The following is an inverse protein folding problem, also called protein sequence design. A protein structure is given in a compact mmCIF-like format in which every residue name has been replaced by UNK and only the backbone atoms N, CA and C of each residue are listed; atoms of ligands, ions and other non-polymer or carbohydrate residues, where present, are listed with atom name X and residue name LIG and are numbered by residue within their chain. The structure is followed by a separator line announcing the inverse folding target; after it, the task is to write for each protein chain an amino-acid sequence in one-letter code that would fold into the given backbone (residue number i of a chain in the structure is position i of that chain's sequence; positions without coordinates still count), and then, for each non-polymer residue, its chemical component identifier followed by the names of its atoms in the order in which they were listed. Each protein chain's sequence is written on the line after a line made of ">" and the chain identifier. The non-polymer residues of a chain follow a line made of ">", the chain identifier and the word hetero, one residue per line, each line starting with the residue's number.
data_IF_267540243358
#
_entry.id   IF_267540243358
#
_cell.length_a   1.000
_cell.length_b   1.000
_cell.length_c   1.000
_cell.angle_alpha   90.00
_cell.angle_beta   90.00
_cell.angle_gamma   90.00
#
_symmetry.space_group_name_H-M   'P 1'
#
loop_
_entity.id
_entity.type
_entity.pdbx_description
1 polymer ?
#
# COMPACT_ATOMS: atom_id res chain seq x y z
N UNK A 1 14.36 -5.00 -10.27
CA UNK A 1 13.89 -5.57 -9.11
C UNK A 1 13.82 -5.49 -7.71
N UNK A 2 12.26 -6.14 -7.11
CA UNK A 2 12.55 -5.54 -5.86
C UNK A 2 12.88 -6.68 -4.68
N UNK A 3 13.83 -6.06 -4.22
CA UNK A 3 15.10 -7.18 -3.35
C UNK A 3 14.48 -7.18 -1.93
N UNK A 4 14.01 -6.08 -1.42
CA UNK A 4 13.75 -5.64 0.31
C UNK A 4 12.15 -5.30 -0.39
N UNK A 5 11.38 -4.94 1.32
CA UNK A 5 10.03 -4.36 1.50
C UNK A 5 10.52 -3.53 2.36
N UNK A 6 10.26 -2.62 2.80
CA UNK A 6 9.90 -1.75 3.85
C UNK A 6 8.87 -0.57 3.74
N UNK A 7 7.62 -1.00 5.18
CA UNK A 7 6.60 0.04 4.77
C UNK A 7 6.77 0.48 6.19
N UNK A 8 6.75 1.96 6.12
CA UNK A 8 6.47 2.27 7.83
C UNK A 8 5.30 3.56 8.09
N UNK A 9 4.33 3.72 8.75
CA UNK A 9 3.56 4.55 9.53
C UNK A 9 2.16 4.51 8.15
N UNK A 10 1.85 2.99 7.40
CA UNK A 10 0.81 2.91 6.59
C UNK A 10 -0.49 2.29 6.85
N UNK A 11 -1.43 3.00 7.16
CA UNK A 11 -2.56 2.23 7.78
C UNK A 11 -2.04 1.47 9.31
N UNK A 12 -2.30 0.25 9.47
CA UNK A 12 -2.06 -0.77 10.60
C UNK A 12 -0.35 -0.75 10.73
N UNK A 13 0.02 -0.90 9.59
CA UNK A 13 1.99 -1.09 9.52
C UNK A 13 2.43 0.03 9.81
N UNK A 14 2.70 -0.24 11.24
CA UNK A 14 3.66 0.86 11.90
C UNK A 14 5.29 1.06 11.46
N UNK A 15 5.90 -0.25 11.54
CA UNK A 15 7.12 -0.89 11.11
C UNK A 15 7.16 -2.30 10.32
N UNK A 16 6.93 -2.43 9.22
CA UNK A 16 6.77 -3.65 8.38
C UNK A 16 7.83 -3.97 7.43
N UNK A 17 8.82 -4.86 8.00
CA UNK A 17 10.37 -5.13 6.67
C UNK A 17 10.14 -6.80 6.20
N UNK A 18 10.82 -6.37 5.55
CA UNK A 18 10.94 -7.93 4.48
C UNK A 18 11.91 -7.86 4.00
N UNK A 19 13.36 -8.03 4.94
CA UNK A 19 14.97 -7.84 4.20
C UNK A 19 15.63 -9.11 2.94
N UNK A 20 14.39 -9.49 2.57
CA UNK A 20 14.51 -10.60 1.49
C UNK A 20 13.24 -10.74 0.90
N UNK A 21 13.20 -10.63 -0.44
CA UNK A 21 12.02 -11.33 -1.15
C UNK A 21 12.43 -12.23 -1.93
N UNK A 22 11.85 -13.16 -2.16
CA UNK A 22 11.99 -14.20 -3.12
C UNK A 22 11.18 -14.03 -4.07
N UNK A 23 11.58 -14.66 -5.29
CA UNK A 23 10.78 -14.85 -6.68
C UNK A 23 9.37 -15.21 -6.62
N UNK A 24 8.55 -15.43 -5.55
CA UNK A 24 7.32 -16.20 -4.62
C UNK A 24 7.73 -15.78 -2.87
N UNK A 25 6.59 -14.75 -2.79
CA UNK A 25 6.71 -14.45 -1.15
C UNK A 25 5.34 -14.86 -0.93
N UNK A 26 5.03 -15.43 0.33
CA UNK A 26 3.60 -16.11 0.63
C UNK A 26 3.73 -14.97 2.31
N UNK A 27 2.67 -14.22 2.12
CA UNK A 27 1.98 -13.53 3.78
C UNK A 27 0.72 -13.81 4.12
N UNK A 28 1.07 -14.46 5.46
CA UNK A 28 -0.47 -15.16 6.18
C UNK A 28 -0.57 -14.52 7.72
N UNK A 29 -1.84 -14.68 7.84
CA UNK A 29 -1.91 -14.03 9.05
C UNK A 29 -3.57 -13.80 9.22
N UNK A 30 -4.31 -13.64 10.36
CA UNK A 30 -5.54 -13.46 10.59
C UNK A 30 -6.17 -12.17 9.26
N UNK A 31 -7.28 -12.28 9.19
CA UNK A 31 -7.96 -11.24 8.74
C UNK A 31 -7.45 -9.78 9.16
N UNK A 32 -7.84 -8.16 9.10
CA UNK A 32 -7.45 -7.24 9.18
C UNK A 32 -6.15 -7.19 9.61
N UNK A 33 -5.08 -8.30 9.71
CA UNK A 33 -3.84 -7.37 9.94
C UNK A 33 -2.96 -7.09 9.23
N UNK A 34 -3.24 -6.74 8.26
CA UNK A 34 -2.47 -5.40 7.25
C UNK A 34 -1.79 -6.01 5.86
N UNK A 35 -2.80 -7.23 5.81
CA UNK A 35 -2.42 -8.09 4.93
C UNK A 35 -2.52 -7.19 2.69
N UNK A 36 -3.62 -7.11 3.31
CA UNK A 36 -4.33 -6.04 1.81
C UNK A 36 -3.50 -4.72 2.29
N UNK A 37 -2.75 -4.18 3.30
CA UNK A 37 -2.42 -2.79 3.61
C UNK A 37 -0.71 -3.21 2.87
N UNK A 38 -0.36 -4.14 2.98
CA UNK A 38 0.91 -4.63 2.29
C UNK A 38 0.75 -4.15 0.54
N UNK A 39 -0.06 -4.73 0.29
CA UNK A 39 -0.59 -4.96 -1.48
C UNK A 39 -0.90 -3.74 -1.40
N UNK A 40 -1.49 -2.84 -0.82
CA UNK A 40 -1.64 -1.73 -1.34
C UNK A 40 -0.63 -0.81 -0.98
N UNK A 41 0.25 -0.66 -0.17
CA UNK A 41 1.85 -0.07 -0.07
C UNK A 41 2.76 -0.18 -1.47
N UNK A 42 2.78 -1.64 -1.83
CA UNK A 42 3.08 -2.16 -3.32
C UNK A 42 2.00 -1.50 -4.60
N UNK A 43 0.90 -1.64 -4.72
CA UNK A 43 0.15 -0.51 -5.65
C UNK A 43 0.63 0.74 -6.09
N UNK A 44 1.22 1.37 -4.29
CA UNK A 44 1.11 3.03 -4.31
C UNK A 44 2.57 2.88 -4.94
N UNK A 45 3.84 2.50 -4.52
CA UNK A 45 5.18 2.20 -5.13
C UNK A 45 5.17 2.05 -6.60
N UNK A 46 4.93 1.01 -6.42
CA UNK A 46 4.59 0.43 -8.06
C UNK A 46 4.30 1.75 -9.25
N UNK A 47 2.98 2.08 -9.00
CA UNK A 47 2.33 3.31 -9.28
C UNK A 47 3.21 4.95 -9.96
N UNK A 48 4.40 4.69 -8.92
CA UNK A 48 5.25 5.76 -8.59
C UNK A 48 3.82 6.91 -7.67
N UNK A 49 3.42 6.38 -6.61
CA UNK A 49 2.82 7.58 -6.01
C UNK A 49 1.36 8.30 -6.98
N UNK A 50 1.32 7.66 -8.13
CA UNK A 50 0.28 8.75 -9.35
C UNK A 50 -0.90 8.87 -8.37
N UNK A 51 -1.83 10.57 -8.47
CA UNK A 51 -2.67 10.84 -7.99
C UNK A 51 -3.51 10.14 -8.20
N UNK A 52 -4.06 10.22 -9.67
CA UNK A 52 -5.53 9.20 -9.65
C UNK A 52 -5.35 8.28 -8.80
N UNK A 53 -3.74 7.10 -8.80
CA UNK A 53 -3.99 5.93 -7.98
C UNK A 53 -4.65 6.56 -6.67
N UNK A 54 -3.61 6.86 -6.00
CA UNK A 54 -4.32 7.34 -4.57
C UNK A 54 -5.48 8.18 -4.44
N UNK A 55 -6.31 8.48 -5.47
CA UNK A 55 -7.48 8.66 -4.98
C UNK A 55 -8.62 7.22 -5.32
N UNK A 56 -8.10 6.42 -6.28
CA UNK A 56 -8.93 4.78 -6.18
C UNK A 56 -8.24 4.09 -4.52
N UNK A 57 -7.26 4.49 -4.63
CA UNK A 57 -7.15 3.69 -3.10
C UNK A 57 -8.11 4.45 -1.57
N UNK A 58 -7.86 5.76 -1.47
CA UNK A 58 -8.90 6.55 -0.27
C UNK A 58 -10.12 6.00 -1.18
N UNK A 59 -10.99 6.05 -2.33
CA UNK A 59 -12.33 6.40 -2.62
C UNK A 59 -12.79 4.62 -2.55
N UNK A 60 -11.90 3.88 -2.60
CA UNK A 60 -12.01 2.28 -2.10
C UNK A 60 -12.23 2.32 -0.70
N UNK A 61 -11.96 2.78 0.03
CA UNK A 61 -11.75 2.91 1.23
C UNK A 61 -12.74 3.54 2.00
N UNK A 62 -13.30 4.44 1.55
CA UNK A 62 -14.70 5.99 1.84
C UNK A 62 -13.84 6.79 2.36
N UNK A 63 -12.49 6.61 2.40
CA UNK A 63 -11.65 7.93 2.95
C UNK A 63 -11.64 9.34 1.86
N UNK A 64 -11.81 10.66 3.08
CA UNK A 64 -12.10 11.84 2.67
C UNK A 64 -10.66 12.10 1.71
N UNK A 65 -10.48 12.89 0.27
CA UNK A 65 -9.50 13.05 -0.80
C UNK A 65 -9.65 14.35 -1.26
N UNK A 66 -8.76 15.51 -1.38
CA UNK A 66 -9.19 16.48 -2.61
C UNK A 66 -9.54 16.82 -3.36
N UNK A 67 -11.03 16.79 -3.98
CA UNK A 67 -11.26 17.07 -4.95
C UNK A 67 -10.16 18.39 -5.86
N UNK A 68 -9.86 17.94 -7.15
CA UNK A 68 -9.44 19.06 -7.52
C UNK A 68 -11.00 19.61 -7.95
N UNK A 69 -10.99 20.96 -7.90
CA UNK A 69 -11.45 21.92 -8.36
C UNK A 69 -11.56 21.89 -9.58
N UNK A 70 -12.15 21.27 -10.96
CA UNK A 70 -12.80 22.05 -12.05
C UNK A 70 -12.93 22.97 -12.23
N UNK A 71 -12.01 23.95 -12.74
CA UNK A 71 -12.14 25.64 -13.43
C UNK A 71 -12.62 25.00 -14.64
#
# INVERSE_FOLDING_TARGET
>A
MLNSLEIKNFRILEDFRVSKLGRVNLIVGKNNLGKSSVLEALRIYAGNAHYELLKQIAAGHDEKYPMKKTE
#
